data_IF_022759565941
#
_entry.id   IF_022759565941
#
_cell.length_a   1.000
_cell.length_b   1.000
_cell.length_c   1.000
_cell.angle_alpha   90.00
_cell.angle_beta   90.00
_cell.angle_gamma   90.00
#
_symmetry.space_group_name_H-M   'P 1'
#
loop_
_entity.id
_entity.type
_entity.pdbx_description
1 polymer ?
#
# COMPACT_ATOMS: atom_id res chain seq x y z
N UNK A 1 -25.98 3.31 -3.25
CA UNK A 1 -24.81 3.04 -2.36
C UNK A 1 -24.05 4.46 -2.73
N UNK A 2 -22.66 4.22 -1.63
CA UNK A 2 -21.83 5.50 -1.43
C UNK A 2 -20.83 5.81 -2.69
N UNK A 3 -20.52 6.66 -3.27
CA UNK A 3 -18.92 6.42 -3.76
C UNK A 3 -18.11 7.99 -3.78
N UNK A 4 -17.21 7.81 -2.75
CA UNK A 4 -16.56 9.07 -2.81
C UNK A 4 -15.58 9.09 -4.26
N UNK A 5 -15.55 10.22 -4.46
CA UNK A 5 -14.29 10.86 -5.43
C UNK A 5 -13.34 11.31 -4.55
N UNK A 6 -11.98 11.10 -4.85
CA UNK A 6 -10.61 12.21 -4.30
C UNK A 6 -10.01 12.24 -5.29
N UNK A 7 -10.33 13.39 -5.84
CA UNK A 7 -9.68 14.41 -7.18
C UNK A 7 -8.09 14.66 -7.11
N UNK A 8 -8.02 14.97 -5.85
CA UNK A 8 -6.17 14.84 -5.20
C UNK A 8 -5.57 13.53 -5.40
N UNK A 9 -6.56 12.59 -5.52
CA UNK A 9 -5.74 11.01 -5.66
C UNK A 9 -4.96 11.33 -7.65
N UNK A 10 -3.75 11.23 -7.36
CA UNK A 10 -2.99 10.99 -8.87
C UNK A 10 -2.86 12.08 -10.05
N UNK A 11 -3.37 13.07 -9.54
CA UNK A 11 -2.71 14.63 -10.75
C UNK A 11 -1.50 14.54 -11.37
N UNK A 12 -0.57 13.47 -11.52
CA UNK A 12 0.05 13.62 -12.47
C UNK A 12 -0.15 12.43 -13.78
N UNK A 13 -1.18 12.42 -13.90
CA UNK A 13 -1.92 11.27 -14.81
C UNK A 13 -3.17 12.14 -15.79
N UNK A 14 -3.17 12.76 -16.75
CA UNK A 14 -4.27 12.83 -17.45
C UNK A 14 -5.22 11.76 -17.29
N UNK A 15 -6.28 12.04 -16.55
CA UNK A 15 -7.28 10.61 -16.62
C UNK A 15 -8.66 11.32 -17.30
N UNK A 16 -9.57 10.67 -18.19
CA UNK A 16 -10.95 10.85 -18.50
C UNK A 16 -11.49 10.58 -17.30
N UNK A 17 -12.55 11.81 -16.48
CA UNK A 17 -13.15 12.11 -15.62
C UNK A 17 -14.57 11.67 -15.80
N UNK A 18 -14.45 10.22 -14.70
CA UNK A 18 -15.93 9.50 -14.29
C UNK A 18 -17.07 9.72 -14.36
N UNK A 19 -17.69 11.25 -14.48
CA UNK A 19 -18.73 11.42 -13.60
C UNK A 19 -20.05 11.19 -14.55
N UNK A 20 -19.54 10.88 -16.25
CA UNK A 20 -20.21 10.71 -17.04
C UNK A 20 -20.61 9.05 -16.80
N UNK A 21 -19.65 8.11 -16.97
CA UNK A 21 -19.78 6.78 -16.43
C UNK A 21 -20.80 6.25 -15.54
N UNK A 22 -20.43 7.24 -14.02
CA UNK A 22 -20.98 7.20 -12.67
C UNK A 22 -22.62 7.69 -13.16
N UNK A 23 -22.67 8.62 -13.67
CA UNK A 23 -24.34 8.93 -14.21
C UNK A 23 -25.11 8.46 -15.13
N UNK A 24 -24.07 7.65 -16.05
CA UNK A 24 -25.35 6.41 -16.76
C UNK A 24 -25.22 5.30 -16.25
N UNK A 25 -24.24 4.73 -15.83
CA UNK A 25 -24.29 3.16 -15.33
C UNK A 25 -24.92 3.48 -13.50
N UNK A 26 -24.91 4.39 -13.39
CA UNK A 26 -25.01 4.35 -11.65
C UNK A 26 -25.78 4.96 -11.10
N UNK A 27 -26.68 5.68 -11.98
CA UNK A 27 -27.93 6.96 -11.57
C UNK A 27 -28.31 6.93 -10.28
N UNK A 28 -27.98 5.65 -9.17
CA UNK A 28 -28.55 5.72 -7.40
C UNK A 28 -27.71 5.80 -7.09
N UNK A 29 -26.35 6.13 -7.47
CA UNK A 29 -25.54 6.23 -6.83
C UNK A 29 -25.14 7.65 -6.05
N UNK A 30 -24.59 7.83 -4.70
CA UNK A 30 -24.58 8.88 -4.02
C UNK A 30 -23.24 9.48 -4.71
N UNK A 31 -22.88 10.06 -4.89
CA UNK A 31 -21.33 10.13 -5.50
C UNK A 31 -20.80 11.69 -5.41
N UNK A 32 -19.81 11.26 -4.39
CA UNK A 32 -19.19 12.39 -3.31
C UNK A 32 -17.96 12.84 -3.67
N UNK A 33 -17.56 14.31 -4.21
CA UNK A 33 -16.01 14.77 -4.34
C UNK A 33 -15.38 14.94 -3.19
N UNK A 34 -14.53 14.16 -2.48
CA UNK A 34 -13.79 14.83 -1.62
C UNK A 34 -13.22 15.83 -1.11
N UNK A 35 -13.25 16.96 -0.73
CA UNK A 35 -13.00 18.25 -0.57
C UNK A 35 -11.14 18.04 0.14
N UNK A 36 -10.14 18.94 -0.37
CA UNK A 36 -8.81 19.40 0.00
C UNK A 36 -8.63 18.68 1.44
N UNK A 37 -9.40 19.24 1.92
CA UNK A 37 -9.81 19.58 3.75
C UNK A 37 -10.37 18.54 4.01
N UNK A 38 -11.47 17.63 3.58
CA UNK A 38 -12.43 16.64 3.86
C UNK A 38 -11.87 15.22 4.72
N UNK A 39 -12.04 15.23 5.44
CA UNK A 39 -11.65 13.18 5.94
C UNK A 39 -12.73 12.32 5.27
N UNK A 40 -12.22 11.63 4.84
CA UNK A 40 -13.29 10.49 3.95
C UNK A 40 -13.74 9.74 5.19
N UNK A 41 -13.34 9.68 6.14
CA UNK A 41 -14.05 8.70 7.26
C UNK A 41 -14.95 9.31 7.87
N UNK A 42 -15.30 10.91 7.94
CA UNK A 42 -16.38 11.64 8.50
C UNK A 42 -17.40 11.56 6.98
N UNK A 43 -17.09 11.47 5.55
CA UNK A 43 -18.00 11.76 4.58
C UNK A 43 -18.72 10.62 5.04
N UNK A 44 -17.59 8.83 5.17
CA UNK A 44 -18.53 8.16 5.28
C UNK A 44 -19.05 7.65 6.53
N UNK A 45 -18.91 8.07 7.24
CA UNK A 45 -19.79 8.26 9.03
C UNK A 45 -21.22 9.29 8.72
N UNK A 46 -21.30 9.90 8.56
CA UNK A 46 -22.40 10.93 8.14
C UNK A 46 -23.09 9.66 7.01
N UNK A 47 -22.85 9.28 5.95
CA UNK A 47 -23.37 8.47 5.30
C UNK A 47 -24.37 7.42 5.50
N UNK A 48 -23.44 7.05 6.74
CA UNK A 48 -23.85 5.51 7.41
C UNK A 48 -24.96 5.96 8.47
N UNK A 49 -24.81 6.88 9.37
CA UNK A 49 -25.60 7.27 10.26
C UNK A 49 -26.68 8.22 9.42
N UNK A 50 -26.84 8.18 8.31
CA UNK A 50 -28.46 8.46 7.64
C UNK A 50 -30.13 7.79 7.98
N UNK A 51 -30.64 8.47 7.31
CA UNK A 51 -32.05 7.26 7.35
C UNK A 51 -31.75 6.24 6.32
N UNK A 52 -31.06 6.22 5.60
CA UNK A 52 -31.20 5.40 4.91
C UNK A 52 -29.45 5.01 4.35
N UNK A 53 -28.71 4.12 5.13
CA UNK A 53 -27.17 4.10 5.16
C UNK A 53 -27.29 2.94 3.88
N UNK A 54 -25.79 3.45 3.05
CA UNK A 54 -25.22 2.82 1.87
C UNK A 54 -25.03 1.11 2.60
N UNK A 55 -25.57 0.13 1.48
CA UNK A 55 -25.36 -0.99 1.09
C UNK A 55 -24.09 -1.07 0.82
N UNK A 56 -23.50 -0.44 -0.29
CA UNK A 56 -22.30 -0.44 -0.73
C UNK A 56 -21.46 1.02 -0.61
N UNK A 57 -20.18 0.45 -0.63
CA UNK A 57 -19.05 1.64 -0.49
C UNK A 57 -17.96 1.58 -1.73
N UNK A 58 -18.40 2.92 -2.36
CA UNK A 58 -17.30 2.82 -3.33
C UNK A 58 -16.14 3.71 -3.24
N UNK A 59 -15.09 3.30 -3.99
CA UNK A 59 -13.73 4.81 -3.98
C UNK A 59 -13.43 4.54 -5.02
N UNK A 60 -13.50 6.11 -6.01
CA UNK A 60 -12.31 6.23 -6.93
C UNK A 60 -11.16 6.92 -6.50
N UNK A 61 -10.25 6.36 -6.73
CA UNK A 61 -9.03 7.24 -5.87
C UNK A 61 -7.52 5.95 -6.20
N UNK A 62 -6.60 6.47 -5.53
CA UNK A 62 -5.23 6.06 -5.35
C UNK A 62 -5.42 4.83 -4.03
N UNK A 63 -4.03 4.25 -3.85
CA UNK A 63 -3.79 2.99 -3.36
C UNK A 63 -4.55 3.43 -1.72
N UNK A 64 -3.63 4.51 -1.18
CA UNK A 64 -3.83 4.60 0.18
C UNK A 64 -5.84 5.61 0.27
N UNK A 65 -6.54 5.86 -0.76
CA UNK A 65 -7.92 6.23 -0.27
C UNK A 65 -8.73 4.74 -0.31
N UNK A 66 -8.21 3.97 -1.02
CA UNK A 66 -8.78 2.62 -1.01
C UNK A 66 -8.53 1.48 0.21
N UNK A 67 -7.43 1.65 0.81
CA UNK A 67 -7.11 1.14 2.18
C UNK A 67 -8.12 1.75 3.13
N UNK A 68 -7.95 3.16 2.91
CA UNK A 68 -8.91 3.52 4.04
C UNK A 68 -10.25 3.68 3.59
N UNK A 69 -10.95 3.56 2.67
CA UNK A 69 -12.23 2.83 2.31
C UNK A 69 -12.58 1.86 2.42
N UNK A 70 -11.71 0.54 2.37
CA UNK A 70 -11.65 -0.79 2.96
C UNK A 70 -11.66 -0.95 4.64
N UNK A 71 -11.21 0.08 5.39
CA UNK A 71 -11.22 -0.05 6.67
C UNK A 71 -12.63 0.49 7.31
N UNK A 72 -13.27 1.37 6.42
CA UNK A 72 -14.63 1.57 6.57
C UNK A 72 -15.39 0.78 5.92
N UNK A 73 -15.57 -0.12 5.06
CA UNK A 73 -16.41 -0.72 4.97
C UNK A 73 -16.51 -2.17 5.71
N UNK A 74 -14.85 -2.31 5.73
CA UNK A 74 -15.01 -3.69 7.35
C UNK A 74 -15.86 -3.21 8.25
N UNK A 75 -15.35 -2.29 8.64
CA UNK A 75 -15.60 -1.44 10.18
C UNK A 75 -17.21 -1.66 10.28
N UNK A 76 -18.06 -1.15 9.05
CA UNK A 76 -19.36 -1.30 8.74
C UNK A 76 -19.98 -2.56 8.00
N UNK A 77 -19.32 -3.39 8.24
CA UNK A 77 -19.88 -4.53 7.16
C UNK A 77 -20.64 -4.53 6.08
N UNK A 78 -19.71 -3.79 4.87
CA UNK A 78 -19.99 -3.33 3.20
C UNK A 78 -19.09 -3.73 2.61
N UNK A 79 -20.18 -4.41 1.69
CA UNK A 79 -18.95 -4.77 0.07
C UNK A 79 -18.54 -3.20 -0.54
N UNK A 80 -17.12 -3.43 -0.94
CA UNK A 80 -16.16 -2.76 -1.61
C UNK A 80 -15.88 -2.49 -2.89
N UNK A 81 -16.40 -1.27 -3.81
CA UNK A 81 -16.08 -1.17 -5.13
C UNK A 81 -14.89 -0.13 -5.11
N UNK A 82 -14.10 -0.74 -5.88
CA UNK A 82 -12.80 -0.41 -5.46
C UNK A 82 -12.98 0.33 -7.07
N UNK A 83 -12.55 1.41 -7.43
CA UNK A 83 -12.02 2.23 -9.00
C UNK A 83 -10.66 2.84 -9.44
N UNK A 84 -10.03 2.37 -9.72
CA UNK A 84 -8.84 2.64 -10.15
C UNK A 84 -8.47 4.16 -10.50
N UNK A 85 -8.63 5.24 -9.42
CA UNK A 85 -8.29 6.86 -9.75
C UNK A 85 -7.05 7.47 -9.24
N UNK A 86 -6.40 6.69 -9.40
CA UNK A 86 -4.48 7.04 -8.33
C UNK A 86 -3.61 6.48 -9.57
N UNK A 87 -2.34 7.12 -9.58
CA UNK A 87 -0.97 6.47 -10.20
C UNK A 87 -0.59 5.31 -10.31
N UNK A 88 -0.46 4.58 -9.18
CA UNK A 88 -0.10 3.08 -9.09
C UNK A 88 -1.07 1.83 -9.30
N UNK A 89 -2.31 2.24 -8.37
CA UNK A 89 -3.26 0.96 -8.38
C UNK A 89 -3.32 -0.17 -8.13
N UNK A 90 -1.84 -0.30 -7.25
CA UNK A 90 -1.69 -1.57 -6.88
C UNK A 90 -2.71 -2.51 -6.37
N UNK A 91 -3.63 -2.54 -5.51
CA UNK A 91 -4.94 -3.54 -5.58
C UNK A 91 -5.57 -3.19 -6.03
N UNK A 92 -6.32 -2.09 -6.89
CA UNK A 92 -7.22 -2.55 -8.08
C UNK A 92 -6.50 -3.45 -9.27
N UNK A 93 -5.67 -3.46 -9.96
CA UNK A 93 -4.46 -3.97 -10.29
C UNK A 93 -4.31 -5.79 -10.29
N UNK A 94 -3.74 -5.73 -8.84
CA UNK A 94 -4.24 -7.05 -8.02
C UNK A 94 -5.62 -7.60 -8.25
N UNK A 95 -6.49 -6.99 -8.19
CA UNK A 95 -7.77 -7.37 -7.83
C UNK A 95 -8.29 -7.56 -9.73
N UNK A 96 -7.44 -7.37 -10.84
CA UNK A 96 -8.03 -7.23 -12.32
C UNK A 96 -8.60 -6.30 -12.78
N UNK A 97 -9.03 -5.02 -11.54
CA UNK A 97 -9.74 -4.27 -11.95
C UNK A 97 -8.79 -3.02 -13.00
N UNK A 98 -9.33 -2.92 -14.00
CA UNK A 98 -8.21 -2.74 -14.62
C UNK A 98 -8.99 -0.90 -15.21
N UNK A 99 -10.06 -0.67 -15.34
CA UNK A 99 -10.67 0.44 -15.05
C UNK A 99 -11.87 0.71 -14.14
N UNK A 100 -12.95 1.95 -14.43
CA UNK A 100 -13.65 2.15 -13.63
C UNK A 100 -15.48 1.19 -14.48
N UNK A 101 -15.01 0.90 -15.42
CA UNK A 101 -15.93 -0.06 -16.29
C UNK A 101 -16.04 -1.93 -16.04
N UNK A 102 -14.76 -1.73 -15.54
CA UNK A 102 -14.72 -3.30 -15.18
C UNK A 102 -15.14 -3.33 -13.42
N UNK A 103 -15.16 -2.39 -12.36
CA UNK A 103 -15.71 -2.34 -11.35
C UNK A 103 -17.07 -2.52 -11.80
N UNK A 104 -17.71 -1.52 -12.60
CA UNK A 104 -18.77 -1.30 -12.23
C UNK A 104 -19.76 -2.90 -12.92
N UNK A 105 -18.70 -3.08 -14.29
CA UNK A 105 -19.58 -4.56 -14.54
C UNK A 105 -19.17 -5.65 -13.28
N UNK A 106 -18.53 -5.47 -12.88
CA UNK A 106 -18.20 -6.91 -11.38
C UNK A 106 -19.80 -6.54 -10.57
N UNK A 107 -19.59 -4.90 -10.29
CA UNK A 107 -20.54 -4.97 -9.45
C UNK A 107 -22.56 -5.08 -10.02
N UNK A 108 -22.68 -4.78 -10.71
CA UNK A 108 -24.23 -5.32 -11.68
C UNK A 108 -24.02 -7.14 -11.70
N UNK A 109 -22.98 -8.02 -12.23
CA UNK A 109 -23.29 -8.87 -11.98
C UNK A 109 -22.96 -9.76 -10.58
N UNK A 110 -23.30 -8.73 -9.97
CA UNK A 110 -22.64 -9.27 -8.05
C UNK A 110 -21.40 -10.11 -7.64
N UNK A 111 -20.37 -10.51 -8.89
CA UNK A 111 -19.29 -11.05 -8.32
C UNK A 111 -18.44 -10.25 -7.15
N UNK A 112 -18.12 -11.08 -6.13
CA UNK A 112 -17.22 -10.72 -5.37
C UNK A 112 -16.33 -11.49 -4.96
N UNK A 113 -15.23 -11.09 -4.40
CA UNK A 113 -13.84 -11.59 -3.90
C UNK A 113 -13.92 -11.20 -2.29
N UNK A 114 -13.65 -12.59 -1.20
CA UNK A 114 -13.34 -12.06 -0.08
C UNK A 114 -11.37 -12.02 0.30
N UNK A 115 -11.53 -10.37 0.61
CA UNK A 115 -9.95 -10.00 0.58
C UNK A 115 -9.71 -10.89 1.42
N UNK A 116 -8.43 -11.08 1.62
CA UNK A 116 -7.68 -10.86 3.09
C UNK A 116 -6.70 -9.63 3.21
N UNK A 117 -6.54 -8.92 4.36
CA UNK A 117 -5.84 -8.05 4.32
C UNK A 117 -4.54 -8.06 6.01
N UNK A 118 -4.10 -7.05 6.03
CA UNK A 118 -3.07 -6.89 6.93
C UNK A 118 -3.10 -5.77 7.91
N UNK A 119 -3.90 -6.61 9.45
CA UNK A 119 -4.17 -5.21 10.73
C UNK A 119 -2.79 -5.09 10.92
N UNK A 120 -2.42 -3.97 10.98
CA UNK A 120 -1.32 -3.55 11.93
C UNK A 120 -1.81 -2.14 12.88
N UNK A 121 -0.82 -2.54 14.36
CA UNK A 121 -1.00 -1.82 15.00
C UNK A 121 0.13 -1.43 15.28
N UNK A 122 0.89 -0.27 16.34
CA UNK A 122 2.05 0.55 16.00
C UNK A 122 1.68 1.39 17.59
N UNK A 123 2.57 0.85 18.51
CA UNK A 123 2.39 1.43 19.95
C UNK A 123 1.06 1.89 20.29
N UNK A 124 0.48 2.21 20.86
CA UNK A 124 -1.13 2.64 21.89
C UNK A 124 -2.01 3.53 20.63
N UNK A 125 -1.27 3.58 19.20
CA UNK A 125 -2.63 3.74 17.79
C UNK A 125 -3.52 2.46 17.63
N UNK A 126 -4.80 2.87 17.20
CA UNK A 126 -5.91 2.04 16.92
C UNK A 126 -5.10 1.23 16.03
N UNK A 127 -5.73 -0.19 15.28
CA UNK A 127 -5.12 -0.61 14.41
C UNK A 127 -5.82 -0.07 13.35
N UNK A 128 -4.78 -0.41 12.03
CA UNK A 128 -5.14 0.50 10.71
C UNK A 128 -5.30 -0.84 9.74
N UNK A 129 -5.77 -0.87 8.68
CA UNK A 129 -6.02 -1.86 7.84
C UNK A 129 -4.34 -1.66 6.52
N UNK A 130 -4.13 -2.59 6.13
CA UNK A 130 -3.17 -2.33 4.33
C UNK A 130 -3.85 -4.05 3.75
N UNK A 131 -3.98 -3.70 2.70
CA UNK A 131 -4.33 -4.06 1.72
C UNK A 131 -3.06 -5.25 0.26
N UNK A 132 -2.18 -4.23 0.76
CA UNK A 132 -0.77 -4.66 0.26
C UNK A 132 0.28 -5.24 0.97
N UNK A 133 1.04 -4.04 2.17
CA UNK A 133 1.94 -3.97 2.96
C UNK A 133 1.85 -2.85 3.66
N UNK A 134 2.92 -3.62 4.82
CA UNK A 134 3.07 -2.57 5.37
C UNK A 134 5.02 -2.73 5.41
N UNK A 135 5.30 -1.50 5.80
CA UNK A 135 7.23 -1.03 5.68
C UNK A 135 7.71 -0.04 6.81
N UNK A 136 9.13 -0.60 7.10
CA UNK A 136 10.07 0.22 7.88
C UNK A 136 11.26 0.13 7.26
N UNK A 137 11.84 1.54 7.83
CA UNK A 137 13.34 1.63 7.07
C UNK A 137 13.04 2.19 5.68
N UNK A 138 14.25 2.48 4.88
CA UNK A 138 15.00 3.54 3.83
C UNK A 138 13.95 3.46 2.78
N UNK A 139 12.59 4.10 2.96
CA UNK A 139 11.46 4.26 1.88
C UNK A 139 10.72 5.61 2.39
N UNK A 140 10.30 6.06 3.84
CA UNK A 140 10.25 7.34 4.06
C UNK A 140 10.87 8.53 3.34
N UNK A 141 12.26 8.51 2.94
CA UNK A 141 13.17 9.58 2.89
C UNK A 141 13.14 9.46 1.36
N UNK A 142 12.55 8.15 0.51
CA UNK A 142 12.09 8.37 -0.81
C UNK A 142 10.90 8.59 -1.29
N UNK A 143 9.70 8.64 -0.38
CA UNK A 143 8.62 9.13 -0.15
C UNK A 143 8.26 10.79 -0.49
N UNK A 144 9.37 10.93 0.91
CA UNK A 144 8.94 12.65 1.55
C UNK A 144 10.03 13.99 0.43
N UNK A 145 10.51 12.99 -0.69
CA UNK A 145 11.30 13.43 -1.77
C UNK A 145 10.28 13.74 -3.45
N UNK A 146 9.15 12.61 -3.25
CA UNK A 146 8.38 12.33 -4.19
C UNK A 146 7.39 13.74 -4.49
N UNK A 147 7.05 14.18 -3.52
CA UNK A 147 5.78 15.14 -3.69
C UNK A 147 6.95 16.42 -4.22
N UNK A 148 7.68 16.58 -4.16
CA UNK A 148 8.41 18.04 -4.53
C UNK A 148 8.55 18.62 -5.93
N UNK A 149 9.13 17.34 -6.40
CA UNK A 149 9.40 17.75 -8.20
C UNK A 149 9.25 16.62 -8.83
N UNK A 150 8.23 16.71 -9.69
CA UNK A 150 8.30 16.39 -11.41
C UNK A 150 7.73 17.15 -12.08
N UNK A 151 8.21 18.05 -13.36
CA UNK A 151 8.03 16.83 -14.74
C UNK A 151 9.56 17.05 -15.43
N UNK A 152 9.41 16.61 -16.64
CA UNK A 152 10.86 16.33 -17.55
C UNK A 152 11.72 15.77 -18.13
N UNK A 153 11.93 15.19 -18.92
CA UNK A 153 13.15 13.89 -18.94
C UNK A 153 14.66 14.22 -18.61
N UNK A 154 14.84 15.63 -18.28
CA UNK A 154 15.92 16.18 -17.88
C UNK A 154 15.91 16.08 -16.05
N UNK A 155 14.96 15.23 -15.67
CA UNK A 155 14.59 14.85 -14.21
C UNK A 155 15.04 13.39 -13.49
N UNK A 156 14.44 12.39 -14.11
CA UNK A 156 15.46 11.11 -14.27
C UNK A 156 16.78 11.48 -13.53
N UNK A 157 17.44 11.80 -13.68
CA UNK A 157 18.75 12.13 -13.68
C UNK A 157 19.04 12.46 -12.29
N UNK A 158 17.95 13.76 -11.67
CA UNK A 158 18.21 14.62 -10.47
C UNK A 158 17.22 13.22 -9.60
N UNK A 159 16.06 12.32 -10.34
CA UNK A 159 15.52 11.69 -9.00
C UNK A 159 16.21 10.16 -8.80
N UNK A 160 17.63 10.11 -9.61
CA UNK A 160 18.72 9.40 -9.40
C UNK A 160 19.73 10.13 -8.16
N UNK A 161 19.81 11.30 -8.38
CA UNK A 161 20.87 11.70 -7.63
C UNK A 161 20.18 12.44 -6.21
N UNK A 162 18.92 13.02 -5.87
CA UNK A 162 18.57 12.85 -4.70
C UNK A 162 18.16 11.39 -4.16
N UNK A 163 17.99 10.05 -4.82
CA UNK A 163 17.87 9.03 -4.33
C UNK A 163 19.19 8.40 -3.60
N UNK A 164 19.97 9.07 -4.55
CA UNK A 164 21.12 8.20 -4.24
C UNK A 164 22.01 9.52 -3.04
N UNK A 165 21.36 10.59 -2.74
CA UNK A 165 21.75 11.78 -1.23
C UNK A 165 21.04 10.87 -0.15
N UNK A 166 19.66 10.50 -0.48
CA UNK A 166 19.18 10.05 0.69
C UNK A 166 19.71 8.82 1.17
N UNK A 167 20.28 7.99 0.06
CA UNK A 167 20.75 6.81 0.23
C UNK A 167 22.62 6.78 0.96
N UNK A 168 22.52 8.07 1.18
CA UNK A 168 24.25 8.47 1.57
C UNK A 168 23.84 8.86 2.79
N UNK A 169 22.62 9.18 3.18
CA UNK A 169 22.59 9.91 4.72
C UNK A 169 21.37 8.73 5.43
N UNK A 170 20.96 8.19 4.42
CA UNK A 170 20.18 6.96 5.42
C UNK A 170 20.74 6.12 6.42
N UNK A 171 20.53 5.85 7.56
CA UNK A 171 21.29 4.89 8.46
C UNK A 171 20.34 3.69 8.70
N UNK A 172 21.25 2.60 9.04
CA UNK A 172 20.11 0.92 9.79
C UNK A 172 19.04 1.31 10.79
N UNK A 173 18.07 1.11 10.94
CA UNK A 173 16.48 1.44 11.73
C UNK A 173 17.63 -0.40 12.77
N UNK A 174 17.76 0.07 13.56
CA UNK A 174 17.40 -0.73 15.18
C UNK A 174 16.05 -1.37 14.89
N UNK A 175 15.82 -2.50 15.08
CA UNK A 175 14.88 -3.23 15.47
C UNK A 175 15.26 -4.33 16.91
N UNK A 176 13.93 -4.48 17.37
CA UNK A 176 14.22 -5.82 18.30
C UNK A 176 13.08 -6.92 18.03
N UNK A 177 13.20 -7.94 17.48
CA UNK A 177 12.21 -9.36 17.80
C UNK A 177 12.97 -10.19 18.06
N UNK A 178 12.20 -11.17 19.21
CA UNK A 178 12.26 -12.43 20.20
C UNK A 178 13.33 -11.54 21.38
N UNK A 179 13.51 -10.31 21.49
CA UNK A 179 14.45 -10.23 22.56
C UNK A 179 15.67 -9.82 21.82
N UNK A 180 15.86 -10.34 20.12
CA UNK A 180 17.45 -10.20 19.93
C UNK A 180 17.49 -8.64 18.84
N UNK A 181 18.43 -7.86 19.13
CA UNK A 181 18.48 -6.49 18.71
C UNK A 181 19.50 -6.52 17.14
N UNK A 182 18.77 -6.28 16.10
CA UNK A 182 19.46 -6.36 14.69
C UNK A 182 19.21 -4.91 14.25
N UNK A 183 19.99 -4.81 13.22
CA UNK A 183 20.32 -3.40 12.53
C UNK A 183 19.64 -3.92 11.39
N UNK A 184 19.15 -3.08 10.54
CA UNK A 184 17.93 -3.28 9.39
C UNK A 184 17.45 -2.05 8.66
N UNK A 185 18.04 -2.58 7.01
CA UNK A 185 17.66 -1.27 6.34
C UNK A 185 16.16 -0.95 5.83
N UNK A 186 15.89 -2.26 6.18
CA UNK A 186 14.10 -2.26 5.98
C UNK A 186 13.38 -3.57 6.47
N UNK A 187 12.22 -3.47 6.84
CA UNK A 187 11.43 -4.36 7.25
C UNK A 187 10.38 -4.14 5.88
N UNK A 188 9.66 -5.44 5.58
CA UNK A 188 8.37 -5.53 4.45
C UNK A 188 7.63 -6.31 4.84
N UNK A 189 6.50 -6.28 4.70
CA UNK A 189 5.52 -6.98 5.97
C UNK A 189 4.26 -7.22 4.46
N UNK A 190 4.27 -8.06 3.69
CA UNK A 190 3.48 -8.49 2.70
C UNK A 190 2.40 -9.11 2.67
N UNK A 191 1.38 -9.05 1.98
CA UNK A 191 0.19 -9.74 2.33
C UNK A 191 0.12 -11.00 1.05
N UNK A 192 -0.32 -12.64 1.64
CA UNK A 192 0.14 -13.52 0.62
C UNK A 192 1.43 -13.87 0.16
N UNK A 193 1.72 -15.27 -0.33
CA UNK A 193 2.86 -15.77 -0.73
C UNK A 193 3.47 -15.24 -1.90
N UNK A 194 4.43 -14.01 -2.03
CA UNK A 194 4.79 -13.24 -2.80
C UNK A 194 5.92 -13.65 -3.73
N UNK A 195 6.60 -13.71 -4.84
CA UNK A 195 7.84 -14.13 -5.61
C UNK A 195 8.49 -14.06 -4.92
N UNK A 196 9.33 -15.18 -4.37
CA UNK A 196 10.53 -15.46 -3.49
C UNK A 196 11.74 -14.80 -4.14
N UNK A 197 12.20 -14.54 -5.25
CA UNK A 197 12.89 -13.84 -5.97
C UNK A 197 13.12 -12.33 -5.93
N UNK A 198 11.45 -11.82 -5.39
CA UNK A 198 11.64 -10.43 -5.65
C UNK A 198 12.79 -9.89 -3.36
N UNK A 199 13.22 -9.05 -3.46
CA UNK A 199 12.77 -8.34 -1.93
C UNK A 199 11.60 -8.01 -1.42
N UNK A 200 11.36 -6.59 -1.72
CA UNK A 200 10.19 -5.73 -1.71
C UNK A 200 9.06 -6.40 -2.80
N UNK A 201 8.24 -6.57 -2.29
CA UNK A 201 6.49 -6.69 -3.31
C UNK A 201 5.77 -5.67 -3.16
N UNK A 202 5.71 -4.70 -3.99
CA UNK A 202 4.41 -3.19 -3.74
C UNK A 202 3.07 -4.08 -4.21
N UNK A 203 2.94 -5.10 -4.89
CA UNK A 203 1.87 -5.92 -5.34
C UNK A 203 2.04 -7.25 -4.78
N UNK A 204 0.46 -7.54 -4.39
CA UNK A 204 0.42 -9.17 -3.77
C UNK A 204 0.09 -10.06 -5.25
N UNK A 205 0.51 -11.09 -5.01
CA UNK A 205 -0.22 -12.09 -5.93
C UNK A 205 -1.78 -12.80 -5.92
N UNK A 206 -1.98 -12.58 -4.53
CA UNK A 206 -3.48 -13.30 -4.42
C UNK A 206 -3.99 -12.64 -3.02
N UNK A 207 -5.55 -12.84 -3.68
CA UNK A 207 -6.44 -11.44 -3.02
C UNK A 207 -7.21 -12.61 -1.46
N UNK A 208 -6.79 -13.85 -1.74
CA UNK A 208 -7.46 -14.31 -0.11
C UNK A 208 -6.46 -15.28 0.38
N UNK A 209 -5.16 -15.25 0.34
CA UNK A 209 -4.29 -15.90 0.92
C UNK A 209 -4.31 -15.02 2.28
N UNK A 210 -4.42 -15.77 3.54
CA UNK A 210 -4.48 -14.60 4.83
C UNK A 210 -2.74 -15.20 5.64
N UNK A 211 -1.70 -14.58 4.81
CA UNK A 211 -0.19 -15.00 5.05
C UNK A 211 0.24 -13.73 4.90
N UNK A 212 1.59 -13.63 6.25
CA UNK A 212 2.54 -12.62 5.54
C UNK A 212 3.78 -13.14 5.15
N UNK A 213 4.09 -12.40 3.79
CA UNK A 213 5.51 -12.37 3.57
C UNK A 213 6.41 -12.09 3.96
N UNK A 214 7.20 -11.87 5.23
CA UNK A 214 8.10 -10.71 5.74
C UNK A 214 9.18 -11.06 5.09
N UNK A 215 10.30 -9.88 4.60
CA UNK A 215 11.21 -9.51 4.14
C UNK A 215 11.89 -8.68 5.32
N UNK A 216 13.17 -8.97 5.78
CA UNK A 216 13.92 -7.93 6.84
C UNK A 216 15.24 -7.93 5.99
N UNK A 217 15.66 -7.20 5.85
CA UNK A 217 16.70 -6.44 5.21
C UNK A 217 17.98 -5.97 6.11
N UNK A 218 18.90 -7.32 6.57
CA UNK A 218 19.96 -7.02 7.44
C UNK A 218 20.71 -6.03 7.02
N UNK A 219 21.13 -5.04 7.96
CA UNK A 219 22.35 -4.40 7.43
C UNK A 219 24.19 -5.02 7.88
N UNK A 220 24.36 -6.41 7.24
CA UNK A 220 25.15 -6.82 6.61
C UNK A 220 26.44 -6.26 5.79
N UNK A 221 25.94 -5.62 5.08
CA UNK A 221 26.60 -5.31 3.33
C UNK A 221 26.33 -4.04 3.15
N UNK A 222 27.13 -3.48 2.18
CA UNK A 222 27.23 -2.19 1.77
C UNK A 222 25.98 -1.44 1.38
N UNK A 223 26.25 0.10 1.67
CA UNK A 223 24.62 0.73 1.75
C UNK A 223 23.89 0.64 0.13
N UNK A 224 25.37 0.65 -0.67
CA UNK A 224 24.76 0.59 -2.51
C UNK A 224 23.75 -0.64 -2.69
N UNK A 225 24.16 -2.27 -2.30
CA UNK A 225 23.31 -3.29 -1.97
C UNK A 225 22.14 -3.28 -1.32
N UNK A 226 21.46 -2.51 -0.44
CA UNK A 226 20.59 -2.16 0.40
C UNK A 226 19.62 -1.19 -0.53
N UNK A 227 20.49 -0.22 -1.55
CA UNK A 227 19.86 0.74 -2.67
C UNK A 227 18.86 -0.32 -3.08
N UNK A 228 20.29 -1.37 -4.21
CA UNK A 228 19.36 -2.11 -4.94
C UNK A 228 18.22 -3.53 -4.65
N UNK A 229 18.63 -2.93 -3.47
CA UNK A 229 17.68 -4.10 -3.15
C UNK A 229 16.37 -3.07 -2.53
N UNK A 230 16.44 -2.21 -2.85
CA UNK A 230 14.73 -1.42 -3.57
C UNK A 230 14.23 -1.23 -4.74
N UNK A 231 15.21 -2.24 -5.50
CA UNK A 231 14.63 -1.77 -7.33
C UNK A 231 13.02 -2.43 -7.45
N UNK A 232 11.96 -1.50 -7.77
CA UNK A 232 10.80 -2.27 -8.04
C UNK A 232 10.99 -2.21 -8.88
N UNK A 233 11.23 -3.47 -9.86
CA UNK A 233 10.76 -3.99 -10.97
C UNK A 233 11.83 -5.32 -11.72
N UNK A 234 10.92 -5.77 -12.51
CA UNK A 234 11.84 -7.35 -12.83
C UNK A 234 13.03 -6.30 -13.75
N UNK A 235 12.53 -6.30 -14.27
CA UNK A 235 14.00 -5.45 -15.46
C UNK A 235 14.92 -5.10 -14.69
N UNK A 236 14.73 -3.93 -13.92
CA UNK A 236 15.68 -3.23 -12.70
C UNK A 236 16.39 -4.07 -12.11
N UNK A 237 15.80 -4.84 -11.52
CA UNK A 237 16.06 -6.29 -10.41
C UNK A 237 16.97 -7.41 -11.52
N UNK A 238 16.41 -7.17 -12.52
CA UNK A 238 17.52 -7.75 -13.01
C UNK A 238 18.80 -7.52 -14.03
N UNK A 239 19.06 -6.33 -14.23
CA UNK A 239 20.04 -5.69 -14.38
C UNK A 239 21.14 -5.67 -13.16
N UNK A 240 20.21 -5.25 -12.33
CA UNK A 240 21.46 -4.95 -11.01
C UNK A 240 21.74 -5.91 -10.44
N UNK A 241 20.96 -7.65 -11.07
CA UNK A 241 21.36 -8.40 -10.59
C UNK A 241 22.90 -9.01 -11.14
N UNK A 242 22.67 -8.89 -12.55
CA UNK A 242 24.15 -9.31 -13.97
C UNK A 242 25.00 -8.21 -13.28
N UNK A 243 25.09 -7.05 -12.69
CA UNK A 243 26.08 -6.09 -12.46
C UNK A 243 26.68 -6.29 -11.12
N UNK A 244 26.22 -7.96 -9.93
CA UNK A 244 26.52 -8.26 -8.83
C UNK A 244 26.26 -7.23 -7.52
N UNK A 245 25.31 -6.34 -7.90
CA UNK A 245 24.91 -4.89 -7.17
C UNK A 245 23.37 -5.46 -5.83
N UNK A 246 23.22 -6.84 -6.85
CA UNK A 246 22.21 -7.23 -5.53
C UNK A 246 22.67 -7.38 -4.57
N UNK A 247 22.18 -7.65 -2.77
CA UNK A 247 22.90 -8.07 -1.69
C UNK A 247 22.17 -9.66 -1.67
N UNK A 248 23.35 -10.46 -1.54
CA UNK A 248 23.34 -11.75 -1.28
C UNK A 248 22.13 -12.34 -0.14
N UNK A 249 21.30 -13.51 -0.85
CA UNK A 249 20.59 -13.88 -0.21
C UNK A 249 20.83 -14.36 1.32
N UNK A 250 21.92 -14.37 1.60
CA UNK A 250 21.96 -13.91 3.04
C UNK A 250 21.49 -12.88 4.28
N UNK A 251 21.59 -11.71 3.62
CA UNK A 251 21.25 -10.54 3.94
C UNK A 251 20.00 -9.82 4.21
N UNK A 252 18.99 -10.86 2.85
CA UNK A 252 17.22 -10.87 3.39
C UNK A 252 16.97 -11.82 3.83
N UNK A 253 16.39 -11.72 5.35
CA UNK A 253 15.91 -13.04 5.91
C UNK A 253 14.41 -13.02 5.62
N UNK A 254 13.35 -13.89 4.98
CA UNK A 254 12.13 -14.11 4.35
C UNK A 254 11.70 -15.38 5.74
N UNK A 255 10.04 -14.55 6.18
CA UNK A 255 9.94 -15.43 7.28
C UNK A 255 8.50 -15.61 6.48
N UNK A 256 7.42 -16.55 6.24
CA UNK A 256 5.97 -16.59 5.58
C UNK A 256 5.02 -16.88 7.02
N UNK A 257 4.58 -16.55 7.68
CA UNK A 257 3.72 -16.70 9.08
C UNK A 257 2.48 -15.83 8.98
N UNK A 258 1.53 -15.90 10.02
CA UNK A 258 -0.05 -15.22 10.30
C UNK A 258 0.10 -14.24 11.10
N UNK A 259 1.25 -14.05 11.94
CA UNK A 259 1.39 -12.53 12.76
C UNK A 259 2.92 -12.37 12.71
N UNK A 260 3.30 -11.42 12.68
CA UNK A 260 4.67 -10.49 13.17
C UNK A 260 4.68 -9.36 14.21
N UNK A 261 5.48 -9.81 14.52
CA UNK A 261 5.50 -8.10 15.53
C UNK A 261 7.20 -8.11 16.04
N UNK A 262 7.46 -7.02 15.64
CA UNK A 262 8.77 -6.07 16.22
C UNK A 262 8.50 -4.98 16.55
N UNK A 263 10.06 -4.76 17.93
CA UNK A 263 9.85 -3.15 18.52
C UNK A 263 11.00 -2.46 17.31
N UNK A 264 10.34 -1.31 17.23
CA UNK A 264 11.31 -0.65 16.54
C UNK A 264 12.04 0.72 17.78
N UNK A 265 13.48 1.02 17.52
CA UNK A 265 13.95 2.22 18.08
C UNK A 265 14.89 2.89 17.11
N UNK A 266 14.49 4.11 17.02
CA UNK A 266 14.82 5.13 15.84
C UNK A 266 16.10 5.59 16.49
N UNK A 267 17.24 5.74 15.72
CA UNK A 267 18.62 6.69 16.47
C UNK A 267 18.22 7.93 16.88
N UNK A 268 18.75 8.44 17.22
CA UNK A 268 18.64 10.23 17.64
C UNK A 268 18.22 10.79 16.57
N UNK A 269 17.53 12.04 16.21
CA UNK A 269 17.46 12.61 14.92
C UNK A 269 16.86 12.03 14.16
N UNK A 270 16.45 10.18 13.89
CA UNK A 270 15.84 10.01 12.73
C UNK A 270 14.62 9.50 13.18
N UNK A 271 13.31 9.81 11.94
CA UNK A 271 12.03 9.78 12.02
C UNK A 271 11.93 8.50 12.45
N UNK A 272 10.91 8.17 13.37
CA UNK A 272 9.78 7.07 13.89
C UNK A 272 8.81 7.26 13.20
N UNK A 273 8.93 6.39 11.86
CA UNK A 273 7.65 6.20 11.11
C UNK A 273 8.05 4.88 10.61
N UNK A 274 6.26 3.87 9.75
CA UNK A 274 5.93 3.17 8.96
C UNK A 274 5.31 3.32 8.05
N UNK A 275 5.56 2.68 7.02
CA UNK A 275 4.54 3.29 5.36
C UNK A 275 3.48 1.90 5.59
N UNK A 276 2.32 2.10 5.03
CA UNK A 276 1.62 1.34 4.81
C UNK A 276 0.63 1.76 3.30
N UNK A 277 0.36 1.07 2.28
CA UNK A 277 -0.46 1.05 1.03
C UNK A 277 0.36 2.42 0.55
N UNK A 278 1.44 2.83 1.12
CA UNK A 278 1.83 4.42 0.48
C UNK A 278 1.31 5.23 1.40
N UNK A 279 1.06 5.32 2.11
CA UNK A 279 0.61 6.38 3.21
C UNK A 279 1.55 6.17 4.68
N UNK A 280 2.29 7.56 5.11
CA UNK A 280 3.28 7.91 6.15
C UNK A 280 2.37 7.57 7.72
N UNK A 281 3.09 6.81 8.25
CA UNK A 281 2.59 6.97 9.88
C UNK A 281 3.22 7.52 10.51
N UNK A 282 3.18 8.42 11.30
CA UNK A 282 4.32 9.16 12.41
C UNK A 282 4.24 7.97 13.54
N UNK A 283 4.67 8.35 14.18
CA UNK A 283 5.04 7.43 15.81
C UNK A 283 6.25 8.43 16.90
N UNK A 284 5.72 8.70 17.91
CA UNK A 284 6.71 8.84 19.06
C UNK A 284 8.13 8.46 18.62
N UNK A 285 9.04 9.51 19.02
CA UNK A 285 10.79 9.24 18.76
C UNK A 285 11.03 8.08 19.60
N UNK A 286 9.94 7.61 20.59
CA UNK A 286 10.88 6.59 21.74
C UNK A 286 10.74 5.48 21.23
N UNK A 287 10.39 5.19 19.64
CA UNK A 287 10.15 4.17 18.88
C UNK A 287 8.74 3.46 19.12
N UNK A 288 8.19 2.23 18.76
CA UNK A 288 7.19 1.42 19.39
C UNK A 288 7.67 0.23 18.38
N UNK A 289 6.07 -0.48 19.15
CA UNK A 289 5.86 -2.07 18.67
C UNK A 289 4.94 -1.99 17.52
N UNK A 290 5.65 -2.85 16.44
CA UNK A 290 4.52 -3.08 15.21
C UNK A 290 4.18 -4.39 15.21
N UNK A 291 2.96 -4.59 15.43
CA UNK A 291 2.14 -6.19 15.51
C UNK A 291 1.65 -5.89 14.08
N UNK A 292 1.73 -7.15 13.23
CA UNK A 292 0.99 -7.64 12.13
C UNK A 292 0.42 -8.45 11.65
N UNK A 293 -0.86 -8.81 11.79
CA UNK A 293 -1.59 -9.74 11.52
C UNK A 293 -2.40 -9.91 10.32
N UNK A 294 -2.17 -10.61 9.61
CA UNK A 294 -3.07 -11.41 8.48
C UNK A 294 -4.24 -11.95 8.76
N UNK A 295 -5.68 -10.94 8.28
CA UNK A 295 -6.62 -11.02 8.40
C UNK A 295 -7.28 -11.71 7.02
N UNK A 296 -7.70 -13.00 7.42
CA UNK A 296 -8.66 -13.98 6.39
C UNK A 296 -9.95 -13.33 5.99
N UNK A 297 -10.23 -12.89 4.85
CA UNK A 297 -11.36 -12.50 4.61
C UNK A 297 -12.32 -10.97 5.14
N UNK A 298 -11.03 -9.97 5.06
CA UNK A 298 -11.33 -8.61 6.04
C UNK A 298 -12.06 -7.64 5.28
N UNK A 299 -12.58 -7.95 3.67
CA UNK A 299 -12.85 -7.01 2.81
C UNK A 299 -14.32 -7.95 2.16
N UNK A 300 -15.27 -7.54 1.78
CA UNK A 300 -15.99 -8.38 0.23
C UNK A 300 -15.85 -6.83 -0.81
N UNK A 301 -14.64 -7.74 -1.61
CA UNK A 301 -14.45 -6.81 -3.00
C UNK A 301 -15.10 -6.69 -4.48
N UNK A 302 -15.86 -6.38 -5.02
CA UNK A 302 -16.31 -6.31 -6.42
C UNK A 302 -15.26 -6.68 -7.13
N UNK A 303 -15.54 -7.36 -7.84
CA UNK A 303 -13.70 -8.33 -8.49
C UNK A 303 -14.39 -8.87 -9.52
N UNK A 304 -13.91 -9.25 -10.82
CA UNK A 304 -13.95 -10.35 -11.86
C UNK A 304 -13.25 -11.27 -11.49
N UNK A 305 -14.14 -12.14 -11.94
CA UNK A 305 -13.89 -13.66 -11.09
C UNK A 305 -12.33 -13.81 -11.70
N UNK A 306 -11.92 -14.84 -10.98
CA UNK A 306 -10.03 -15.19 -11.27
C UNK A 306 -9.75 -15.75 -12.41
N UNK A 307 -8.74 -14.96 -13.43
CA UNK A 307 -8.72 -15.72 -14.59
C UNK A 307 -8.96 -14.95 -16.05
N UNK A 308 -10.17 -13.83 -15.45
CA UNK A 308 -10.92 -12.97 -16.67
C UNK A 308 -10.18 -11.51 -17.02
N UNK A 309 -8.75 -11.53 -17.29
CA UNK A 309 -7.83 -10.69 -17.78
C UNK A 309 -8.09 -10.85 -19.23
N UNK A 310 -9.41 -9.58 -20.48
CA UNK A 310 -9.34 -9.95 -21.55
C UNK A 310 -7.94 -9.51 -21.68
N UNK A 311 -7.53 -9.89 -23.04
CA UNK A 311 -6.18 -10.24 -23.54
C UNK A 311 -5.77 -8.95 -24.57
#
# INVERSE_FOLDING_TARGET
MLIIRNAASGTAVVRADPADTFATRLPEAVVQELAEDEDLADAVLSAMASDAPPVVLGVYGGDGSVSRMAALARQYGRPLLVMPGGTFNHFARSAGIADVDTAIDALERGTTVAVSAIEARAGERGAILALNAVSLGAYPELIDERDRRRASLGKWLGGIVAAWRALRTAEPLTIVRNGRRAHVWSVFVGIGRNDPDRVATMQRETLVEPTLDVRIHHARGSRLRAVASLAFGKRTAAVLRALGLMPPRLDVERLVVGEFELTVRPGEGHPSVYVHDGELEEQPPAGFTLRCVAIPRAVEVFAPPPGSTKG
#
